data_IF_076633733100
#
_entry.id   IF_076633733100
#
_cell.length_a   1.000
_cell.length_b   1.000
_cell.length_c   1.000
_cell.angle_alpha   90.00
_cell.angle_beta   90.00
_cell.angle_gamma   90.00
#
_symmetry.space_group_name_H-M   'P 1'
#
loop_
_entity.id
_entity.type
_entity.pdbx_description
1 polymer ?
#
# COMPACT_ATOMS: atom_id res chain seq x y z
N UNK A 1 -22.98 -7.31 -2.51
CA UNK A 1 -21.42 -6.00 -1.94
C UNK A 1 -21.89 -6.03 -0.79
N UNK A 2 -23.20 -5.61 0.29
CA UNK A 2 -23.44 -5.46 1.68
C UNK A 2 -22.90 -6.47 2.45
N UNK A 3 -23.15 -7.69 1.94
CA UNK A 3 -22.54 -9.03 2.49
C UNK A 3 -21.34 -9.43 2.56
N UNK A 4 -20.36 -9.08 1.66
CA UNK A 4 -18.97 -8.81 1.68
C UNK A 4 -18.44 -8.16 2.79
N UNK A 5 -18.90 -7.19 3.01
CA UNK A 5 -18.35 -5.77 3.59
C UNK A 5 -18.48 -6.52 5.71
N UNK A 6 -19.59 -7.27 5.73
CA UNK A 6 -20.03 -7.80 6.72
C UNK A 6 -19.30 -8.75 7.64
N UNK A 7 -18.46 -10.02 6.61
CA UNK A 7 -17.64 -10.83 6.97
C UNK A 7 -16.40 -10.55 8.05
N UNK A 8 -15.75 -9.42 7.70
CA UNK A 8 -14.35 -9.12 8.08
C UNK A 8 -14.08 -8.23 9.24
N UNK A 9 -14.93 -7.91 9.35
CA UNK A 9 -15.10 -6.57 10.83
C UNK A 9 -14.86 -5.29 10.40
N UNK A 10 -14.64 -5.11 8.95
CA UNK A 10 -14.19 -3.94 8.11
C UNK A 10 -15.71 -3.50 7.67
N UNK A 11 -16.35 -2.95 8.61
CA UNK A 11 -17.95 -2.71 8.58
C UNK A 11 -18.23 -1.59 7.81
N UNK A 12 -17.51 -0.81 7.72
CA UNK A 12 -17.91 0.75 6.75
C UNK A 12 -17.38 0.75 5.32
N UNK A 13 -15.93 -0.08 5.48
CA UNK A 13 -15.05 0.85 4.38
C UNK A 13 -15.09 -0.29 2.89
N UNK A 14 -15.14 -0.28 2.45
CA UNK A 14 -15.31 -0.38 0.80
C UNK A 14 -13.68 0.32 0.33
N UNK A 15 -12.07 -0.71 0.08
CA UNK A 15 -10.99 -0.46 -0.30
C UNK A 15 -10.83 -1.07 -1.27
N UNK A 16 -10.42 0.16 -2.51
CA UNK A 16 -10.23 -0.26 -3.40
C UNK A 16 -8.53 -0.84 -3.98
N UNK A 17 -8.45 -2.20 -4.17
CA UNK A 17 -7.39 -2.99 -4.58
C UNK A 17 -7.11 -2.79 -5.61
N UNK A 18 -5.69 -1.91 -6.24
CA UNK A 18 -5.29 -1.64 -7.62
C UNK A 18 -3.81 -2.12 -7.81
N UNK A 19 -3.37 -2.67 -9.26
CA UNK A 19 -2.41 -2.88 -9.59
C UNK A 19 -1.31 -1.75 -9.42
N UNK A 20 -0.14 -1.62 -10.40
CA UNK A 20 1.11 -0.73 -10.05
C UNK A 20 0.87 0.52 -10.73
N UNK A 21 -0.10 0.48 -12.32
CA UNK A 21 -0.50 0.98 -13.29
C UNK A 21 -0.97 2.06 -12.99
N UNK A 22 -2.68 1.70 -11.65
CA UNK A 22 -2.84 2.57 -11.16
C UNK A 22 -2.58 3.26 -10.11
N UNK A 23 -1.59 3.07 -9.29
CA UNK A 23 -0.68 3.74 -8.56
C UNK A 23 -0.23 5.29 -8.54
N UNK A 24 -1.22 6.04 -9.44
CA UNK A 24 -0.12 7.17 -10.25
C UNK A 24 -1.67 7.91 -9.82
N UNK A 25 -1.13 9.64 -9.38
CA UNK A 25 -2.21 10.77 -9.13
C UNK A 25 -3.00 10.92 -10.53
N UNK A 26 -3.11 10.83 -11.36
CA UNK A 26 -3.87 10.56 -12.38
C UNK A 26 -5.52 10.17 -11.74
N UNK A 27 -5.19 8.76 -11.68
CA UNK A 27 -5.81 7.81 -11.27
C UNK A 27 -6.40 7.87 -10.10
N UNK A 28 -5.85 8.78 -8.54
CA UNK A 28 -5.45 8.09 -7.42
C UNK A 28 -6.76 9.22 -7.02
N UNK A 29 -6.64 10.94 -7.79
CA UNK A 29 -6.74 11.78 -7.47
C UNK A 29 -8.78 11.64 -7.40
N UNK A 30 -9.25 11.08 -8.84
CA UNK A 30 -10.28 11.39 -8.87
C UNK A 30 -11.16 10.13 -8.00
N UNK A 31 -10.45 9.11 -7.62
CA UNK A 31 -10.61 8.09 -6.73
C UNK A 31 -11.41 8.51 -5.22
N UNK A 32 -10.07 9.45 -4.72
CA UNK A 32 -9.85 9.82 -3.54
C UNK A 32 -11.09 11.06 -3.14
N UNK A 33 -11.43 12.03 -4.35
CA UNK A 33 -12.61 12.96 -4.58
C UNK A 33 -13.99 12.06 -4.58
N UNK A 34 -14.20 10.95 -5.11
CA UNK A 34 -15.13 10.09 -4.36
C UNK A 34 -15.25 9.13 -2.66
N UNK A 35 -14.45 9.47 -2.28
CA UNK A 35 -14.38 9.27 -1.00
C UNK A 35 -14.04 7.47 -0.52
N UNK A 36 -13.24 7.18 -1.91
CA UNK A 36 -13.01 5.78 -1.75
C UNK A 36 -11.31 5.20 -1.11
N UNK A 37 -11.09 4.67 -0.42
CA UNK A 37 -9.43 4.52 -0.21
C UNK A 37 -9.61 3.77 -0.77
N UNK A 38 -7.94 3.34 -1.41
CA UNK A 38 -7.37 2.82 -1.81
C UNK A 38 -6.15 2.14 -1.31
N UNK A 39 -5.37 0.86 -1.73
CA UNK A 39 -4.43 0.07 -1.59
C UNK A 39 -4.25 -0.47 -2.60
N UNK A 40 -2.80 -0.12 -3.43
CA UNK A 40 -2.37 -0.62 -4.21
C UNK A 40 -0.82 -1.18 -4.43
N UNK A 41 -0.55 -1.54 -4.94
CA UNK A 41 0.85 -2.18 -5.52
C UNK A 41 1.79 -1.08 -6.09
N UNK A 42 3.13 -0.67 -5.73
CA UNK A 42 3.85 0.35 -6.66
C UNK A 42 5.40 -0.16 -6.78
N UNK A 43 5.96 0.06 -8.14
CA UNK A 43 7.16 -0.09 -8.50
C UNK A 43 8.62 -0.10 -7.31
N UNK A 44 9.43 -0.52 -7.17
CA UNK A 44 10.57 -0.54 -6.60
C UNK A 44 11.56 0.27 -6.79
N UNK A 45 11.15 1.46 -8.14
CA UNK A 45 11.27 2.01 -8.28
C UNK A 45 11.18 3.80 -8.03
N UNK A 46 10.15 3.34 -7.06
CA UNK A 46 9.13 4.89 -7.19
C UNK A 46 9.74 5.98 -6.12
N UNK A 47 9.40 6.89 -6.29
CA UNK A 47 9.94 7.88 -5.65
C UNK A 47 8.78 8.45 -4.68
N UNK A 48 9.31 8.63 -3.57
CA UNK A 48 7.97 9.32 -2.57
C UNK A 48 9.06 10.32 -1.85
N UNK A 49 8.19 11.32 -1.39
CA UNK A 49 8.82 12.41 0.08
C UNK A 49 8.16 11.96 1.37
N UNK A 50 9.17 13.02 2.49
CA UNK A 50 8.48 12.77 3.46
C UNK A 50 7.95 14.33 3.59
N UNK A 51 6.72 14.65 4.66
CA UNK A 51 6.22 16.05 4.61
C UNK A 51 7.21 16.84 5.03
N UNK A 52 6.69 17.88 4.11
CA UNK A 52 7.52 19.49 4.71
C UNK A 52 7.98 19.61 5.29
N UNK A 53 9.18 19.91 6.22
CA UNK A 53 9.66 20.55 7.24
C UNK A 53 8.91 22.04 7.57
N UNK A 54 8.62 21.99 8.93
CA UNK A 54 7.47 23.24 9.64
C UNK A 54 8.38 24.46 8.50
N UNK A 55 7.59 25.44 8.16
CA UNK A 55 7.83 26.91 7.98
C UNK A 55 8.66 27.72 8.54
N UNK A 56 10.11 28.51 8.57
CA UNK A 56 10.53 28.79 9.13
C UNK A 56 10.40 30.55 9.11
N UNK A 57 9.56 31.25 8.64
CA UNK A 57 8.66 32.19 7.98
C UNK A 57 9.53 33.22 6.99
N UNK A 58 11.15 32.07 6.22
CA UNK A 58 11.68 33.10 5.17
C UNK A 58 11.92 32.38 3.76
N UNK A 59 11.80 32.98 2.74
CA UNK A 59 11.15 32.59 1.32
C UNK A 59 10.16 31.86 1.07
N UNK A 60 10.54 30.74 -0.51
CA UNK A 60 9.26 30.02 -0.34
C UNK A 60 9.24 28.46 0.81
N UNK A 61 8.14 28.84 1.04
CA UNK A 61 7.51 27.31 2.17
C UNK A 61 7.89 26.40 1.16
N UNK A 62 8.66 25.27 1.75
CA UNK A 62 8.45 23.91 1.52
C UNK A 62 7.58 23.13 0.86
N UNK A 63 7.34 22.66 -0.21
CA UNK A 63 6.13 21.73 -0.31
C UNK A 63 6.47 20.06 -0.39
N UNK A 64 7.76 19.81 -0.56
CA UNK A 64 8.20 18.64 -0.06
C UNK A 64 8.97 18.42 0.92
N UNK A 65 9.28 17.44 1.98
CA UNK A 65 10.35 17.07 2.81
C UNK A 65 11.55 15.95 2.16
N UNK A 66 12.67 15.34 2.31
CA UNK A 66 13.53 14.63 2.21
C UNK A 66 13.03 13.69 1.44
N UNK A 67 13.66 12.94 0.47
CA UNK A 67 13.03 12.26 -0.85
C UNK A 67 13.36 10.74 -0.39
N UNK A 68 12.44 10.09 -0.85
CA UNK A 68 12.60 8.73 -0.07
C UNK A 68 12.53 7.85 -1.48
N UNK A 69 13.70 7.06 -2.11
CA UNK A 69 13.79 5.99 -3.13
C UNK A 69 13.61 4.40 -2.34
N UNK A 70 12.27 3.68 -3.29
CA UNK A 70 12.25 2.70 -2.40
C UNK A 70 13.00 1.48 -3.11
N UNK A 71 13.97 1.34 -3.76
CA UNK A 71 15.35 0.96 -4.10
C UNK A 71 16.63 1.22 -3.24
N UNK A 72 16.52 2.31 -2.07
CA UNK A 72 17.41 2.52 -1.76
C UNK A 72 16.86 2.28 -0.10
N UNK A 73 17.45 1.47 0.60
CA UNK A 73 17.27 1.36 1.69
C UNK A 73 17.74 2.63 2.82
N UNK A 74 18.85 3.41 2.11
CA UNK A 74 19.30 4.67 3.20
C UNK A 74 18.06 5.58 3.35
N UNK A 75 17.76 6.06 2.32
CA UNK A 75 16.64 7.27 1.98
C UNK A 75 15.38 6.58 3.01
N UNK A 76 14.94 5.97 3.45
CA UNK A 76 14.29 5.05 4.17
C UNK A 76 14.11 5.76 5.68
N UNK A 77 13.17 6.31 6.39
CA UNK A 77 13.06 6.74 7.66
C UNK A 77 12.87 5.45 8.62
N UNK A 78 12.89 5.97 9.72
CA UNK A 78 12.60 4.85 10.83
C UNK A 78 10.83 4.31 10.67
N UNK A 79 10.61 2.83 10.74
CA UNK A 79 9.08 2.78 10.13
C UNK A 79 8.35 3.07 11.58
N UNK A 80 7.23 3.42 11.19
CA UNK A 80 6.22 3.71 12.27
C UNK A 80 5.49 2.35 12.90
N UNK A 81 5.60 1.17 12.43
CA UNK A 81 5.13 0.02 12.57
C UNK A 81 5.75 -0.79 11.70
N UNK A 82 5.79 -2.21 12.55
CA UNK A 82 6.23 -3.90 11.92
C UNK A 82 5.29 -4.46 12.53
N UNK A 83 4.84 -5.50 11.78
CA UNK A 83 4.68 -6.84 12.26
C UNK A 83 5.42 -7.95 11.16
N UNK A 84 5.41 -9.53 12.26
CA UNK A 84 6.33 -10.28 11.48
C UNK A 84 5.33 -11.43 12.25
N UNK A 85 5.19 -12.77 11.20
CA UNK A 85 4.26 -13.80 11.87
C UNK A 85 4.98 -14.89 10.70
N UNK A 86 5.15 -16.07 10.97
CA UNK A 86 5.09 -17.35 10.45
C UNK A 86 4.13 -17.95 9.83
N UNK A 87 4.23 -18.90 8.63
CA UNK A 87 4.11 -19.49 7.37
C UNK A 87 3.96 -20.46 7.57
N UNK A 88 2.26 -21.21 7.51
CA UNK A 88 2.48 -22.70 7.34
C UNK A 88 3.27 -23.38 6.53
N UNK A 89 4.44 -24.33 7.16
CA UNK A 89 5.56 -25.24 5.85
C UNK A 89 7.02 -24.06 6.51
N UNK A 90 6.56 -23.05 7.39
CA UNK A 90 8.49 -22.35 8.05
C UNK A 90 8.99 -21.33 7.50
N UNK A 91 8.66 -20.82 6.83
CA UNK A 91 8.54 -19.16 6.00
C UNK A 91 7.99 -18.41 7.14
N UNK A 92 8.35 -17.10 6.97
CA UNK A 92 7.71 -15.52 7.76
C UNK A 92 7.53 -14.49 6.33
N UNK A 93 6.19 -14.00 7.09
CA UNK A 93 6.51 -12.75 6.47
C UNK A 93 6.93 -11.30 7.30
N UNK A 94 7.52 -10.79 7.21
CA UNK A 94 7.99 -9.40 7.60
C UNK A 94 7.14 -8.03 6.93
N UNK A 95 6.13 -7.49 7.63
CA UNK A 95 5.85 -6.11 6.99
C UNK A 95 6.23 -4.87 7.82
N UNK A 96 6.75 -4.01 7.13
CA UNK A 96 7.56 -2.53 7.85
C UNK A 96 6.02 -1.89 7.20
N UNK A 97 5.36 -0.51 7.77
CA UNK A 97 4.66 0.65 7.35
C UNK A 97 5.31 2.08 8.03
N UNK A 98 5.23 2.85 7.16
CA UNK A 98 5.50 4.26 7.05
C UNK A 98 4.07 5.09 7.17
N UNK A 99 3.96 6.07 7.65
CA UNK A 99 2.61 6.24 7.88
C UNK A 99 2.14 7.98 7.05
N UNK A 100 3.07 8.34 7.27
CA UNK A 100 2.89 9.97 6.30
C UNK A 100 4.52 10.17 5.40
N UNK A 101 3.96 9.60 3.85
CA UNK A 101 4.47 9.54 2.93
C UNK A 101 3.65 10.41 1.69
N UNK A 102 4.60 11.21 1.13
CA UNK A 102 3.79 11.77 0.19
C UNK A 102 4.07 11.54 -1.33
N UNK A 103 3.20 11.91 -2.12
CA UNK A 103 3.50 11.65 -3.73
C UNK A 103 4.18 13.24 -4.16
N UNK A 104 5.35 12.94 -5.53
CA UNK A 104 5.83 14.06 -5.78
C UNK A 104 4.45 15.13 -6.31
N UNK A 105 3.20 14.60 -7.41
CA UNK A 105 2.83 15.40 -7.67
C UNK A 105 1.28 15.57 -6.95
N UNK A 106 1.32 14.95 -5.54
CA UNK A 106 0.43 15.12 -4.37
C UNK A 106 0.91 15.33 -3.54
N UNK A 107 1.10 16.72 -3.28
CA UNK A 107 2.30 16.32 -1.40
C UNK A 107 1.59 16.90 -0.78
N UNK A 108 0.16 17.39 -0.71
CA UNK A 108 -0.68 17.35 0.49
C UNK A 108 -1.64 16.28 0.67
N UNK A 109 -1.52 15.05 0.15
CA UNK A 109 -2.10 13.80 0.30
C UNK A 109 -1.23 12.84 1.11
N UNK A 110 -1.55 12.77 2.31
CA UNK A 110 -1.01 11.63 3.15
C UNK A 110 -1.51 10.22 2.55
N UNK A 111 0.00 9.56 2.55
CA UNK A 111 -0.59 7.95 2.10
C UNK A 111 0.43 7.40 3.20
N UNK A 112 0.31 6.18 3.56
CA UNK A 112 0.74 5.21 4.12
C UNK A 112 1.12 4.02 3.12
N UNK A 113 2.86 4.03 3.26
CA UNK A 113 3.59 2.98 2.87
C UNK A 113 3.70 1.72 3.58
N UNK A 114 3.92 0.69 2.69
CA UNK A 114 3.75 -0.68 3.06
C UNK A 114 5.45 -1.47 2.02
N UNK A 115 6.35 -1.88 3.21
CA UNK A 115 7.08 -3.39 2.37
C UNK A 115 6.50 -4.01 2.91
N UNK A 116 6.63 -5.40 2.19
CA UNK A 116 6.63 -6.71 2.67
C UNK A 116 7.26 -7.50 2.14
N UNK A 117 8.13 -8.00 2.94
CA UNK A 117 9.03 -9.29 2.47
C UNK A 117 8.58 -10.63 3.10
N UNK A 118 9.01 -11.58 1.90
CA UNK A 118 8.31 -12.88 2.17
C UNK A 118 9.79 -13.56 2.45
N UNK A 119 9.93 -14.63 3.43
CA UNK A 119 11.03 -15.13 3.82
C UNK A 119 10.77 -17.12 3.52
N UNK A 120 11.66 -17.75 2.92
CA UNK A 120 11.82 -19.18 2.97
C UNK A 120 12.23 -19.34 4.47
N UNK A 121 11.65 -20.97 4.47
CA UNK A 121 12.01 -21.37 5.46
C UNK A 121 13.78 -21.73 5.89
N UNK A 122 14.79 -21.50 4.76
CA UNK A 122 16.25 -21.18 5.11
C UNK A 122 16.70 -19.96 5.84
N UNK A 123 15.44 -18.77 6.06
CA UNK A 123 15.79 -17.24 6.44
C UNK A 123 16.36 -16.31 5.20
N UNK A 124 16.34 -16.83 3.95
CA UNK A 124 16.59 -16.38 2.59
C UNK A 124 14.90 -15.61 1.98
N UNK A 125 15.00 -14.60 1.66
CA UNK A 125 14.18 -13.65 0.74
C UNK A 125 13.60 -14.51 0.04
N UNK A 126 12.30 -14.77 -0.36
CA UNK A 126 11.36 -15.62 -1.54
C UNK A 126 11.84 -15.04 -2.59
N UNK A 127 11.64 -13.59 -2.58
CA UNK A 127 11.88 -12.52 -3.76
C UNK A 127 12.96 -12.01 -4.18
N UNK A 128 13.33 -11.45 -4.68
CA UNK A 128 14.82 -10.74 -4.62
C UNK A 128 14.63 -9.13 -4.67
N UNK A 129 13.28 -8.65 -4.69
CA UNK A 129 12.66 -7.44 -4.17
C UNK A 129 11.41 -7.82 -3.49
N UNK A 130 11.51 -6.49 -2.81
CA UNK A 130 10.23 -6.36 -1.62
C UNK A 130 8.63 -6.14 -2.65
N UNK A 131 8.02 -6.58 -1.88
CA UNK A 131 6.10 -6.13 -2.59
C UNK A 131 6.54 -4.66 -1.96
N UNK A 132 6.01 -3.80 -2.64
CA UNK A 132 5.68 -2.45 -1.78
C UNK A 132 4.51 -1.96 -2.20
N UNK A 133 3.42 -1.52 -0.84
CA UNK A 133 1.90 -1.36 -1.33
C UNK A 133 1.68 0.19 -0.77
N UNK A 134 1.13 1.29 -1.44
CA UNK A 134 0.57 2.04 -0.89
C UNK A 134 -1.19 2.15 -0.26
N UNK A 135 -1.21 2.98 0.81
CA UNK A 135 -2.56 2.91 1.09
C UNK A 135 -2.80 4.40 1.12
N UNK A 136 -3.93 5.04 0.35
CA UNK A 136 -4.78 6.27 0.19
C UNK A 136 -5.53 6.26 0.99
N UNK A 137 -6.11 6.45 2.30
CA UNK A 137 -7.12 6.81 2.99
C UNK A 137 -8.10 7.88 2.17
N UNK A 138 -8.93 7.66 2.19
CA UNK A 138 -10.42 8.73 1.70
C UNK A 138 -10.43 10.27 2.17
N UNK A 139 -9.73 9.66 4.03
CA UNK A 139 -10.38 10.85 4.75
C UNK A 139 -9.06 11.16 6.07
N UNK A 140 -8.74 12.36 6.50
CA UNK A 140 -7.58 11.88 7.52
C UNK A 140 -7.96 11.06 8.91
N UNK A 141 -9.77 11.04 8.67
CA UNK A 141 -10.37 10.13 9.70
C UNK A 141 -9.74 9.04 9.73
N UNK A 142 -9.64 8.34 8.64
CA UNK A 142 -9.46 6.80 8.02
C UNK A 142 -8.51 6.32 9.15
N UNK A 143 -8.58 5.60 9.58
CA UNK A 143 -7.99 4.35 10.43
C UNK A 143 -7.17 3.68 9.23
N UNK A 144 -5.08 3.74 9.63
CA UNK A 144 -4.34 3.13 8.78
C UNK A 144 -4.52 1.89 8.69
N UNK A 145 -4.75 1.38 7.69
CA UNK A 145 -4.47 -0.89 7.83
C UNK A 145 -3.16 -1.30 8.63
N UNK A 146 -3.56 -1.98 9.80
CA UNK A 146 -2.36 -2.67 10.50
C UNK A 146 -1.52 -3.03 9.47
N UNK A 147 0.00 -3.33 9.94
CA UNK A 147 0.58 -4.15 8.36
C UNK A 147 0.06 -5.44 7.89
N UNK A 148 -0.25 -6.14 8.81
CA UNK A 148 -0.77 -7.30 8.38
C UNK A 148 -1.94 -7.50 7.96
N UNK A 149 -3.18 -6.59 7.84
CA UNK A 149 -4.39 -6.18 7.84
C UNK A 149 -4.23 -5.65 5.86
N UNK A 150 -2.80 -4.64 5.82
CA UNK A 150 -2.57 -4.46 4.40
C UNK A 150 -2.22 -5.41 3.56
N UNK A 151 -1.29 -6.21 4.01
CA UNK A 151 -1.32 -7.33 3.28
C UNK A 151 -1.71 -8.56 3.12
N UNK A 152 -2.91 -8.57 3.85
CA UNK A 152 -4.26 -9.49 3.40
C UNK A 152 -4.96 -8.50 2.49
N UNK A 153 -5.41 -7.68 2.46
CA UNK A 153 -6.47 -7.35 1.77
C UNK A 153 -5.96 -7.13 0.20
N UNK A 154 -4.30 -7.06 -0.12
CA UNK A 154 -3.77 -7.22 -1.05
C UNK A 154 -4.18 -8.53 -1.88
N UNK A 155 -3.80 -9.74 -0.87
CA UNK A 155 -3.62 -10.93 -1.25
C UNK A 155 -5.12 -10.99 -2.01
N UNK A 156 -5.99 -10.53 -1.15
CA UNK A 156 -7.15 -10.82 -1.57
C UNK A 156 -8.27 -10.48 -3.06
N UNK A 157 -7.14 -9.92 -3.55
CA UNK A 157 -7.36 -9.33 -5.34
C UNK A 157 -7.16 -10.45 -5.84
N UNK A 158 -5.52 -10.88 -5.53
CA UNK A 158 -5.34 -12.43 -6.77
C UNK A 158 -6.92 -13.33 -6.65
N UNK A 159 -7.18 -13.69 -5.48
CA UNK A 159 -8.49 -14.48 -5.41
C UNK A 159 -9.36 -14.46 -6.63
N UNK A 160 -9.90 -13.41 -6.61
CA UNK A 160 -10.65 -12.53 -7.38
C UNK A 160 -10.14 -12.72 -8.72
N UNK A 161 -8.83 -12.44 -9.48
CA UNK A 161 -8.27 -12.34 -10.74
C UNK A 161 -8.22 -14.28 -10.84
N UNK A 162 -8.15 -15.05 -10.07
CA UNK A 162 -8.43 -15.77 -10.49
C UNK A 162 -10.00 -16.82 -10.29
N UNK A 163 -10.20 -16.17 -9.70
CA UNK A 163 -11.83 -16.58 -10.24
C UNK A 163 -12.19 -16.06 -11.26
N UNK A 164 -11.99 -15.07 -11.76
CA UNK A 164 -12.51 -14.43 -12.77
C UNK A 164 -11.74 -15.44 -14.05
N UNK A 165 -10.56 -15.96 -14.15
CA UNK A 165 -9.64 -16.59 -15.22
C UNK A 165 -10.50 -17.60 -15.21
N UNK A 166 -10.80 -18.32 -14.11
CA UNK A 166 -11.50 -19.19 -14.06
C UNK A 166 -12.88 -19.82 -14.82
N UNK A 167 -13.79 -18.83 -14.30
CA UNK A 167 -15.14 -18.46 -15.17
C UNK A 167 -14.61 -18.06 -16.83
N UNK A 168 -13.74 -17.12 -16.94
CA UNK A 168 -13.50 -17.23 -18.87
C UNK A 168 -13.04 -18.83 -18.88
N UNK A 169 -12.20 -18.94 -18.61
CA UNK A 169 -10.89 -20.30 -19.15
C UNK A 169 -12.32 -21.94 -19.18
N UNK A 170 -12.67 -21.69 -17.95
CA UNK A 170 -13.26 -23.44 -17.75
C UNK A 170 -15.22 -23.18 -18.28
N UNK A 171 -15.64 -22.03 -18.44
CA UNK A 171 -16.46 -21.93 -18.03
C UNK A 171 -17.27 -21.26 -19.10
N UNK A 172 -16.17 -20.82 -20.22
CA UNK A 172 -16.37 -20.33 -21.24
C UNK A 172 -17.28 -18.91 -21.58
N UNK A 173 -17.26 -18.23 -20.22
CA UNK A 173 -17.99 -17.00 -20.36
C UNK A 173 -17.45 -15.65 -20.70
N UNK A 174 -17.84 -15.34 -22.15
CA UNK A 174 -17.06 -13.95 -22.61
C UNK A 174 -17.61 -12.76 -22.02
#
# INVERSE_FOLDING_TARGET
>A
MEEFVKRHGWSERQVLAVDAQYTVEPFLNPVHGLGIPVLGRVASNRVFFLPPPAYQGFGRPPVRGRKIKLNDARTLPNTDSNDEWELEGGGRIEVSRWDDIRMRKWPGQRLALYRVIEYKADGKPRYKRPLWLIFVPASLEIELPAPREAQAIYEERFSVEHSIRFMKGDLGLT
#
